data_IF_549914458457
#
_entry.id   IF_549914458457
#
_cell.length_a   1.000
_cell.length_b   1.000
_cell.length_c   1.000
_cell.angle_alpha   90.00
_cell.angle_beta   90.00
_cell.angle_gamma   90.00
#
_symmetry.space_group_name_H-M   'P 1'
#
loop_
_entity.id
_entity.type
_entity.pdbx_description
1 polymer ?
#
# COMPACT_ATOMS: atom_id res chain seq x y z
N UNK A 1 -22.85 -2.82 3.13
CA UNK A 1 -21.26 -3.43 3.99
C UNK A 1 -20.63 -2.80 2.98
N UNK A 2 -19.21 -2.07 3.68
CA UNK A 2 -18.33 -1.03 2.85
C UNK A 2 -17.44 -2.26 2.03
N UNK A 3 -17.42 -1.62 0.69
CA UNK A 3 -16.70 -2.64 0.06
C UNK A 3 -14.99 -2.47 -0.35
N UNK A 4 -13.99 -2.94 0.47
CA UNK A 4 -12.84 -2.42 0.34
C UNK A 4 -11.42 -3.01 -0.44
N UNK A 5 -11.05 -2.04 -1.55
CA UNK A 5 -10.50 -2.89 -2.09
C UNK A 5 -8.80 -3.24 -1.58
N UNK A 6 -7.99 -4.14 -1.62
CA UNK A 6 -7.14 -4.20 -1.15
C UNK A 6 -6.06 -4.08 -2.27
N UNK A 7 -4.72 -3.74 -2.66
CA UNK A 7 -4.11 -4.14 -3.54
C UNK A 7 -2.61 -4.52 -2.87
N UNK A 8 -2.47 -5.84 -3.51
CA UNK A 8 -1.33 -6.54 -2.88
C UNK A 8 -0.17 -6.71 -4.29
N UNK A 9 1.19 -7.24 -3.58
CA UNK A 9 2.29 -6.72 -4.67
C UNK A 9 3.14 -8.06 -4.65
N UNK A 10 2.96 -9.04 -3.98
CA UNK A 10 3.25 -10.36 -4.24
C UNK A 10 2.83 -11.25 -2.83
N UNK A 11 4.04 -11.89 -2.26
CA UNK A 11 3.72 -12.42 -0.59
C UNK A 11 5.32 -12.59 0.20
N UNK A 12 5.87 -11.70 0.39
CA UNK A 12 6.81 -11.24 1.66
C UNK A 12 7.98 -10.06 1.15
N UNK A 13 8.29 -9.34 2.55
CA UNK A 13 8.35 -7.96 2.33
C UNK A 13 9.72 -7.73 1.42
N UNK A 14 10.60 -8.73 0.98
CA UNK A 14 11.65 -7.89 0.04
C UNK A 14 11.15 -7.81 -1.31
N UNK A 15 10.16 -8.91 -1.52
CA UNK A 15 9.59 -9.05 -3.38
C UNK A 15 8.39 -9.41 -3.46
N UNK A 16 7.53 -8.56 -2.37
CA UNK A 16 6.29 -8.74 -2.34
C UNK A 16 5.70 -7.72 -1.53
N UNK A 17 4.22 -8.13 -1.08
CA UNK A 17 4.00 -7.07 0.60
C UNK A 17 4.03 -7.81 1.39
N UNK A 18 4.42 -6.91 2.43
CA UNK A 18 4.10 -6.77 3.68
C UNK A 18 3.65 -8.00 4.57
N UNK A 19 3.75 -9.32 4.66
CA UNK A 19 2.88 -10.63 4.96
C UNK A 19 1.94 -10.06 6.67
N UNK A 20 2.39 -9.28 7.51
CA UNK A 20 2.07 -9.17 8.40
C UNK A 20 0.81 -7.67 8.48
N UNK A 21 1.35 -6.46 7.50
CA UNK A 21 0.90 -5.64 7.56
C UNK A 21 -0.20 -6.11 6.34
N UNK A 22 -0.29 -6.72 5.61
CA UNK A 22 -1.75 -7.16 4.65
C UNK A 22 -2.51 -8.08 5.48
N UNK A 23 -1.99 -9.20 6.67
CA UNK A 23 -3.04 -9.53 6.98
C UNK A 23 -3.83 -9.04 8.46
N UNK A 24 -2.74 -7.78 9.04
CA UNK A 24 -3.74 -7.07 10.23
C UNK A 24 -4.85 -6.03 9.19
N UNK A 25 -4.23 -5.62 7.91
CA UNK A 25 -5.36 -4.81 6.91
C UNK A 25 -6.60 -5.69 7.22
N UNK A 26 -6.53 -6.91 6.27
CA UNK A 26 -7.55 -7.96 6.49
C UNK A 26 -8.25 -8.08 7.92
N UNK A 27 -7.71 -8.92 8.93
CA UNK A 27 -8.19 -8.74 9.82
C UNK A 27 -8.72 -7.32 10.81
N UNK A 28 -8.30 -6.30 10.71
CA UNK A 28 -9.05 -4.72 10.74
C UNK A 28 -10.36 -4.62 10.19
N UNK A 29 -10.43 -4.88 8.52
CA UNK A 29 -11.25 -4.27 7.92
C UNK A 29 -12.46 -5.74 8.56
N UNK A 30 -12.31 -7.02 8.45
CA UNK A 30 -13.18 -8.34 9.19
C UNK A 30 -13.46 -7.57 10.48
N UNK A 31 -12.89 -7.53 11.45
CA UNK A 31 -13.41 -6.70 12.72
C UNK A 31 -14.79 -5.31 12.49
N UNK A 32 -14.21 -4.72 11.74
CA UNK A 32 -14.95 -3.28 11.33
C UNK A 32 -16.64 -4.29 10.19
N UNK A 33 -16.62 -5.44 10.19
CA UNK A 33 -17.62 -5.89 9.15
C UNK A 33 -17.53 -5.24 7.57
N UNK A 34 -16.61 -4.95 7.09
CA UNK A 34 -16.40 -4.49 5.62
C UNK A 34 -15.90 -5.75 4.63
N UNK A 35 -16.59 -5.96 3.49
CA UNK A 35 -16.11 -6.78 2.76
C UNK A 35 -14.79 -6.46 2.11
N UNK A 36 -14.18 -7.36 2.12
CA UNK A 36 -12.46 -6.96 1.25
C UNK A 36 -12.67 -8.03 -0.01
N UNK A 37 -12.23 -6.90 -1.00
CA UNK A 37 -11.84 -7.53 -2.41
C UNK A 37 -10.37 -6.93 -2.16
N UNK A 38 -9.44 -7.97 -2.83
CA UNK A 38 -7.87 -8.27 -2.96
C UNK A 38 -8.00 -8.12 -4.55
N UNK A 39 -6.52 -7.72 -5.24
CA UNK A 39 -6.56 -7.55 -6.13
C UNK A 39 -4.90 -7.61 -5.89
N UNK A 40 -3.97 -8.40 -7.51
CA UNK A 40 -3.02 -7.79 -7.49
C UNK A 40 -2.54 -7.83 -9.07
N UNK A 41 -1.35 -7.14 -9.65
CA UNK A 41 -1.18 -7.38 -10.64
C UNK A 41 -0.83 -8.01 -11.33
N UNK A 42 -1.18 -8.92 -12.55
CA UNK A 42 -0.82 -10.03 -13.14
C UNK A 42 0.58 -9.89 -14.09
N UNK A 43 1.74 -9.92 -13.26
CA UNK A 43 2.91 -9.91 -14.44
C UNK A 43 4.05 -10.63 -13.20
N UNK A 44 5.43 -11.05 -13.59
CA UNK A 44 6.02 -11.30 -12.98
C UNK A 44 6.89 -10.15 -11.94
N UNK A 45 7.20 -11.06 -10.34
CA UNK A 45 7.88 -9.96 -9.63
C UNK A 45 9.46 -9.50 -10.33
N UNK A 46 9.63 -7.88 -9.76
CA UNK A 46 10.64 -7.83 -10.58
C UNK A 46 12.48 -9.03 -10.12
N UNK A 47 11.67 -9.32 -8.63
CA UNK A 47 12.87 -10.44 -7.88
C UNK A 47 12.37 -11.41 -7.28
N UNK A 48 13.00 -12.47 -6.87
CA UNK A 48 12.47 -13.45 -5.93
C UNK A 48 13.76 -13.71 -5.26
N UNK A 49 13.82 -12.91 -3.58
CA UNK A 49 14.31 -13.07 -2.62
C UNK A 49 13.91 -14.18 -1.65
N UNK A 50 15.22 -14.72 -1.43
CA UNK A 50 15.42 -16.05 -0.34
C UNK A 50 15.49 -14.94 1.43
N UNK A 51 13.71 -14.75 1.96
CA UNK A 51 13.81 -13.84 3.01
C UNK A 51 14.88 -14.44 3.92
N UNK A 52 15.36 -15.92 4.20
CA UNK A 52 16.38 -16.16 5.23
C UNK A 52 17.63 -15.71 4.72
N UNK A 53 18.22 -15.31 3.66
CA UNK A 53 19.90 -14.73 3.27
C UNK A 53 19.28 -13.68 2.78
N UNK A 54 18.74 -12.88 2.14
CA UNK A 54 18.27 -11.62 1.70
C UNK A 54 18.95 -11.78 0.57
N UNK A 55 18.95 -12.74 0.15
CA UNK A 55 19.64 -12.81 -1.26
C UNK A 55 19.02 -13.05 -2.29
N UNK A 56 18.71 -12.92 -4.04
CA UNK A 56 18.39 -13.23 -5.12
C UNK A 56 18.10 -14.30 -5.07
N UNK A 57 17.17 -15.36 -5.34
CA UNK A 57 17.17 -16.61 -6.00
C UNK A 57 16.85 -16.73 -7.70
N UNK A 58 17.62 -17.60 -8.40
CA UNK A 58 17.27 -17.94 -9.76
C UNK A 58 16.22 -18.60 -10.19
N UNK A 59 15.08 -17.70 -9.73
CA UNK A 59 14.06 -18.13 -10.43
C UNK A 59 12.81 -17.21 -10.71
N UNK A 60 11.47 -17.50 -10.95
CA UNK A 60 10.61 -16.29 -11.64
C UNK A 60 9.33 -16.52 -10.53
N UNK A 61 8.89 -15.78 -10.07
CA UNK A 61 7.46 -15.63 -9.31
C UNK A 61 6.49 -14.55 -10.23
N UNK A 62 4.90 -15.26 -10.28
CA UNK A 62 4.15 -13.80 -10.34
C UNK A 62 3.37 -13.23 -9.69
N UNK A 63 3.47 -12.04 -9.60
CA UNK A 63 3.07 -11.28 -8.49
C UNK A 63 1.75 -11.85 -8.27
N UNK A 64 0.79 -11.87 -8.98
CA UNK A 64 -0.89 -12.08 -8.28
C UNK A 64 -1.02 -13.82 -7.84
N UNK A 65 -0.34 -14.73 -8.68
CA UNK A 65 -0.16 -16.19 -7.84
C UNK A 65 0.49 -16.44 -6.59
N UNK A 66 1.40 -15.31 -6.36
CA UNK A 66 2.09 -15.21 -4.90
C UNK A 66 1.30 -14.70 -3.89
N UNK A 67 0.55 -13.08 -4.35
CA UNK A 67 -0.38 -12.99 -3.82
C UNK A 67 -1.37 -13.56 -2.85
N UNK A 68 -1.98 -14.55 -4.01
CA UNK A 68 -3.18 -15.27 -4.11
C UNK A 68 -2.60 -16.33 -2.49
N UNK A 69 -1.88 -16.51 -2.00
CA UNK A 69 -1.14 -16.85 -1.12
C UNK A 69 -1.73 -16.23 0.60
N UNK A 70 -1.94 -14.93 0.29
CA UNK A 70 -2.23 -14.17 1.84
C UNK A 70 -3.69 -14.32 1.47
N UNK A 71 -4.79 -13.59 0.14
CA UNK A 71 -5.81 -13.75 0.14
C UNK A 71 -6.47 -14.87 0.11
N UNK A 72 -6.07 -16.30 0.19
CA UNK A 72 -6.46 -17.55 0.25
C UNK A 72 -7.29 -17.81 -1.11
N UNK A 73 -6.65 -17.51 -2.66
CA UNK A 73 -6.92 -17.62 -3.71
C UNK A 73 -8.36 -16.90 -3.75
N UNK A 74 -8.85 -16.15 -2.90
CA UNK A 74 -9.93 -14.84 -3.45
C UNK A 74 -9.35 -13.72 -3.61
N UNK A 75 -8.67 -13.82 -4.52
CA UNK A 75 -8.20 -12.48 -5.32
C UNK A 75 -8.60 -12.04 -6.63
N UNK A 76 -8.52 -10.79 -7.24
CA UNK A 76 -8.41 -10.57 -8.26
C UNK A 76 -7.59 -10.10 -9.00
N UNK A 77 -7.44 -10.10 -10.34
CA UNK A 77 -6.01 -9.19 -11.51
C UNK A 77 -6.28 -8.00 -11.38
N UNK A 78 -5.61 -7.15 -10.59
CA UNK A 78 -5.75 -5.49 -10.64
C UNK A 78 -6.70 -4.68 -11.55
N UNK A 79 -6.37 -5.01 -13.30
CA UNK A 79 -7.00 -4.51 -14.40
C UNK A 79 -8.48 -5.31 -14.36
N UNK A 80 -8.80 -5.80 -13.08
CA UNK A 80 -10.44 -5.94 -13.25
C UNK A 80 -10.86 -4.91 -12.12
N UNK A 81 -9.97 -4.79 -11.29
CA UNK A 81 -10.62 -3.25 -9.99
C UNK A 81 -11.36 -2.15 -10.96
N UNK A 82 -12.40 -2.31 -10.31
CA UNK A 82 -13.69 -1.11 -10.35
C UNK A 82 -13.74 0.20 -9.72
N UNK A 83 -13.23 0.93 -9.52
CA UNK A 83 -13.49 1.65 -8.81
C UNK A 83 -14.77 2.42 -8.54
N UNK A 84 -16.12 1.96 -9.06
CA UNK A 84 -17.45 2.51 -9.09
C UNK A 84 -17.88 1.19 -8.07
N UNK A 85 -17.55 -0.05 -7.80
CA UNK A 85 -17.52 -1.13 -7.13
C UNK A 85 -17.20 -1.22 -5.80
N UNK A 86 -15.99 -0.56 -5.19
CA UNK A 86 -15.56 0.05 -4.04
C UNK A 86 -15.98 1.45 -3.30
N UNK A 87 -15.98 1.42 -2.22
CA UNK A 87 -16.01 2.34 -1.14
C UNK A 87 -14.43 3.10 -0.76
N UNK A 88 -13.50 2.25 -0.55
CA UNK A 88 -12.09 2.59 -0.07
C UNK A 88 -11.22 1.66 -0.73
N UNK A 89 -9.93 2.04 -0.59
CA UNK A 89 -8.58 1.07 -1.54
C UNK A 89 -7.97 1.84 -0.42
N UNK A 90 -7.01 0.29 -0.34
CA UNK A 90 -5.81 0.26 1.31
C UNK A 90 -4.62 -0.32 0.56
N UNK A 91 -3.54 0.19 0.10
CA UNK A 91 -1.99 -0.77 -0.12
C UNK A 91 -1.23 -0.90 0.97
N UNK A 92 -1.16 -2.00 1.48
CA UNK A 92 0.18 -2.35 2.17
C UNK A 92 1.45 -2.10 1.47
N UNK A 93 2.34 -2.20 2.36
CA UNK A 93 3.72 -2.21 1.98
C UNK A 93 4.31 -3.27 1.67
N UNK A 94 5.65 -3.25 2.03
CA UNK A 94 7.00 -4.32 1.21
C UNK A 94 7.41 -3.77 0.24
N UNK A 95 8.63 -4.35 -0.04
CA UNK A 95 9.00 -3.80 -1.08
C UNK A 95 8.64 -4.41 -2.46
N UNK A 96 7.77 -4.89 -2.66
CA UNK A 96 6.87 -5.10 -3.84
C UNK A 96 5.86 -3.57 -3.68
N UNK A 97 6.01 -2.98 -3.01
CA UNK A 97 4.81 -1.77 -3.48
C UNK A 97 6.15 -0.96 -4.46
N UNK A 98 7.09 -1.34 -3.78
CA UNK A 98 8.69 -0.26 -4.30
C UNK A 98 9.05 -0.67 -5.45
N UNK A 99 8.67 -2.19 -5.42
CA UNK A 99 9.73 -2.73 -7.23
C UNK A 99 8.24 -3.20 -7.91
N UNK A 100 7.30 -3.56 -7.79
CA UNK A 100 6.13 -4.17 -7.89
C UNK A 100 4.92 -3.46 -8.88
N UNK A 101 4.73 -2.72 -7.64
CA UNK A 101 3.39 -1.97 -7.81
C UNK A 101 3.84 -0.50 -8.50
N UNK A 102 5.26 0.28 -8.39
CA UNK A 102 6.00 1.15 -9.07
C UNK A 102 7.51 0.64 -8.93
N UNK A 103 8.41 1.61 -10.01
CA UNK A 103 9.77 1.46 -9.79
C UNK A 103 10.83 2.21 -8.48
N UNK A 104 9.97 2.44 -7.72
CA UNK A 104 10.60 3.61 -6.15
C UNK A 104 11.63 2.94 -5.81
N UNK A 105 11.93 1.55 -6.19
CA UNK A 105 13.55 1.32 -5.31
C UNK A 105 14.42 0.94 -6.03
N UNK A 106 14.47 1.29 -7.27
CA UNK A 106 14.95 1.45 -8.77
C UNK A 106 15.79 2.95 -9.28
N UNK A 107 14.57 3.86 -9.21
CA UNK A 107 14.21 4.92 -9.75
C UNK A 107 14.11 6.29 -8.52
N UNK A 108 14.08 6.16 -7.36
CA UNK A 108 13.33 7.01 -6.80
C UNK A 108 12.22 7.69 -7.23
N UNK A 109 12.30 9.15 -7.47
CA UNK A 109 11.65 10.50 -7.89
C UNK A 109 11.24 9.62 -9.14
N UNK A 110 12.17 9.56 -10.05
CA UNK A 110 11.41 9.08 -11.57
C UNK A 110 10.95 8.07 -11.20
N UNK A 111 10.79 7.21 -10.54
CA UNK A 111 9.76 5.96 -10.63
C UNK A 111 8.54 6.18 -11.24
N UNK A 112 8.05 5.11 -12.04
CA UNK A 112 6.96 4.32 -12.53
C UNK A 112 6.36 4.36 -11.68
N UNK A 113 4.55 4.77 -11.44
CA UNK A 113 3.91 3.53 -11.03
C UNK A 113 3.01 2.55 -12.26
N UNK A 114 2.73 1.25 -11.80
CA UNK A 114 1.61 0.13 -12.41
C UNK A 114 0.34 1.17 -12.89
N UNK A 115 0.42 0.93 -13.99
CA UNK A 115 -0.56 2.03 -14.63
C UNK A 115 -2.36 1.64 -14.24
N UNK A 116 -2.97 0.34 -13.82
CA UNK A 116 -3.94 0.20 -13.04
C UNK A 116 -4.12 0.37 -11.90
N UNK A 117 -2.61 0.09 -11.21
CA UNK A 117 -2.98 1.53 -10.12
C UNK A 117 -3.15 2.71 -9.68
N UNK A 118 -2.25 3.30 -10.43
CA UNK A 118 -2.83 4.81 -10.75
C UNK A 118 -4.25 5.14 -11.43
N UNK A 119 -4.30 4.40 -12.14
CA UNK A 119 -6.08 5.05 -12.35
C UNK A 119 -6.67 3.73 -11.63
N UNK A 120 -6.74 3.08 -11.21
CA UNK A 120 -7.89 2.86 -9.84
C UNK A 120 -7.77 3.95 -8.40
N UNK A 121 -6.68 4.50 -8.31
CA UNK A 121 -6.43 5.59 -7.20
C UNK A 121 -6.90 6.56 -7.80
N UNK A 122 -6.73 7.10 -9.19
CA UNK A 122 -7.08 8.54 -9.35
C UNK A 122 -8.88 8.17 -9.48
N UNK A 123 -9.70 7.36 -9.92
CA UNK A 123 -10.54 7.10 -10.21
C UNK A 123 -11.89 6.98 -8.79
N UNK A 124 -10.62 6.62 -7.49
CA UNK A 124 -11.28 6.55 -6.31
C UNK A 124 -11.40 8.02 -5.83
N UNK A 125 -10.19 8.85 -5.99
CA UNK A 125 -10.03 9.94 -5.82
C UNK A 125 -10.74 11.10 -6.01
N UNK A 126 -11.42 10.97 -7.39
CA UNK A 126 -12.22 11.94 -8.13
C UNK A 126 -13.67 11.69 -7.54
N UNK A 127 -13.58 10.05 -7.10
CA UNK A 127 -15.24 10.14 -7.03
C UNK A 127 -15.28 10.15 -4.73
N UNK A 128 -14.10 11.04 -4.54
CA UNK A 128 -13.99 11.40 -3.12
C UNK A 128 -13.92 10.84 -2.20
N UNK A 129 -14.06 8.80 -2.46
CA UNK A 129 -13.20 7.67 -1.93
C UNK A 129 -12.15 7.65 -1.52
N UNK A 130 -11.82 7.18 -0.10
CA UNK A 130 -10.52 7.03 0.51
C UNK A 130 -9.67 6.57 -0.14
N UNK A 131 -8.20 6.68 0.32
CA UNK A 131 -7.26 5.92 0.22
C UNK A 131 -6.63 5.89 1.38
N UNK A 132 -5.71 4.26 1.39
CA UNK A 132 -4.85 4.10 2.94
C UNK A 132 -3.67 3.42 2.24
N UNK A 133 -2.35 4.21 2.66
CA UNK A 133 -1.13 3.48 1.91
C UNK A 133 -0.78 3.59 3.17
N UNK A 134 0.30 2.14 3.15
CA UNK A 134 1.03 1.59 4.51
C UNK A 134 2.39 1.73 4.26
N UNK A 135 3.62 1.92 5.07
CA UNK A 135 4.87 1.66 4.89
C UNK A 135 5.60 2.77 4.06
N UNK A 136 6.00 1.69 2.93
CA UNK A 136 6.96 2.68 1.68
C UNK A 136 5.68 2.58 0.97
N UNK A 137 4.41 2.44 0.95
CA UNK A 137 3.30 2.59 -0.37
C UNK A 137 3.34 4.09 -0.31
N UNK A 138 3.08 5.25 0.62
CA UNK A 138 2.46 6.46 0.26
C UNK A 138 4.12 7.09 -0.52
N UNK A 139 5.11 6.44 -0.84
CA UNK A 139 5.95 7.23 -1.51
C UNK A 139 5.41 7.25 -3.46
N UNK A 140 4.88 6.07 -3.69
CA UNK A 140 4.14 6.30 -4.88
C UNK A 140 3.22 7.33 -4.93
N UNK A 141 2.21 8.34 -3.99
CA UNK A 141 1.25 9.19 -4.01
C UNK A 141 2.02 10.68 -4.99
N UNK A 142 3.04 11.09 -4.67
CA UNK A 142 3.26 12.31 -5.47
C UNK A 142 3.10 11.68 -7.08
N UNK A 143 3.68 10.59 -6.90
CA UNK A 143 3.59 10.09 -8.91
C UNK A 143 2.04 9.64 -9.42
N UNK A 144 1.41 8.81 -8.03
CA UNK A 144 -0.13 9.27 -8.92
C UNK A 144 -0.95 10.26 -8.78
N UNK A 145 -0.44 11.23 -8.13
CA UNK A 145 -1.10 12.95 -7.96
C UNK A 145 -0.78 13.98 -8.18
N UNK A 146 -0.85 14.55 -9.32
CA UNK A 146 -0.11 16.27 -9.63
C UNK A 146 -0.33 17.34 -9.04
N UNK A 147 -0.21 17.05 -7.21
CA UNK A 147 -1.10 17.70 -6.73
C UNK A 147 -0.29 17.48 -5.04
N UNK A 148 0.06 18.84 -4.25
CA UNK A 148 0.50 18.56 -3.03
C UNK A 148 -0.26 17.70 -2.34
N UNK A 149 0.12 16.22 -1.73
CA UNK A 149 -0.85 15.58 -0.88
C UNK A 149 0.38 15.82 0.97
N UNK A 150 -0.68 15.90 1.83
CA UNK A 150 -0.08 15.47 3.53
C UNK A 150 0.25 13.97 3.32
N UNK A 151 1.35 13.33 3.72
CA UNK A 151 1.33 11.95 3.78
C UNK A 151 2.66 11.54 4.77
N UNK A 152 2.97 10.44 4.93
CA UNK A 152 4.02 10.22 6.02
C UNK A 152 4.35 8.61 5.65
N UNK A 153 5.89 8.61 5.60
CA UNK A 153 7.12 7.10 5.51
C UNK A 153 7.51 6.95 7.02
N UNK A 154 6.80 7.57 8.27
CA UNK A 154 7.36 7.41 9.29
C UNK A 154 8.35 8.51 9.76
N UNK A 155 9.65 8.27 9.60
CA UNK A 155 10.56 10.08 10.63
C UNK A 155 12.17 9.46 9.67
N UNK A 156 12.14 8.57 8.59
CA UNK A 156 13.29 8.57 7.97
C UNK A 156 13.29 10.00 6.84
N UNK A 157 14.68 10.85 7.17
CA UNK A 157 14.72 11.77 6.27
C UNK A 157 15.15 11.73 5.09
N UNK A 158 16.04 11.02 4.83
CA UNK A 158 16.50 10.50 3.49
C UNK A 158 15.19 10.40 2.71
N UNK A 159 14.59 9.37 2.84
CA UNK A 159 13.27 8.82 2.09
C UNK A 159 11.86 10.04 2.04
N UNK A 160 12.24 10.69 3.32
CA UNK A 160 11.10 11.94 3.10
C UNK A 160 11.65 13.41 2.14
N UNK A 161 12.53 13.23 1.85
CA UNK A 161 13.52 14.28 0.88
C UNK A 161 12.94 13.96 0.29
N UNK A 162 13.37 13.01 -0.64
CA UNK A 162 12.96 11.97 -1.75
C UNK A 162 11.70 12.29 -2.29
N UNK A 163 10.53 12.30 -1.29
CA UNK A 163 9.28 11.93 -1.16
C UNK A 163 8.55 13.86 -1.66
N UNK A 164 9.14 14.95 -0.72
CA UNK A 164 8.98 16.56 -0.70
C UNK A 164 9.40 16.77 -2.47
N UNK A 165 11.11 15.87 -2.97
CA UNK A 165 11.22 16.52 -4.27
C UNK A 165 10.43 16.23 -5.17
N UNK A 166 9.43 15.09 -4.66
CA UNK A 166 8.04 14.52 -5.90
C UNK A 166 7.10 15.78 -6.08
N UNK A 167 7.06 16.55 -4.81
CA UNK A 167 6.25 17.52 -4.44
C UNK A 167 4.85 16.61 -3.47
N UNK A 168 5.02 15.82 -2.57
CA UNK A 168 4.73 15.44 -1.23
C UNK A 168 4.75 16.19 -0.49
N UNK A 169 3.97 16.28 0.92
CA UNK A 169 3.95 17.12 2.12
C UNK A 169 4.44 16.07 3.41
N UNK A 170 5.37 15.82 3.29
CA UNK A 170 5.87 14.59 4.25
C UNK A 170 5.88 15.38 5.57
N UNK A 171 5.09 14.68 6.68
CA UNK A 171 5.17 14.50 8.30
C UNK A 171 5.48 13.57 8.81
N UNK A 172 6.19 14.15 9.67
CA UNK A 172 6.70 12.89 10.50
C UNK A 172 5.82 12.14 11.40
N UNK A 173 5.71 11.01 11.35
CA UNK A 173 4.56 10.23 12.30
C UNK A 173 5.23 9.02 13.22
N UNK A 174 5.10 8.95 14.34
CA UNK A 174 5.72 7.37 15.20
C UNK A 174 4.63 6.17 14.51
N UNK A 175 4.90 5.29 14.84
CA UNK A 175 4.38 3.60 14.39
C UNK A 175 3.03 3.81 14.33
N UNK A 176 2.91 4.16 15.81
CA UNK A 176 1.37 4.08 16.47
C UNK A 176 0.64 4.67 16.20
N UNK A 177 0.74 5.88 14.71
CA UNK A 177 0.03 6.52 14.39
C UNK A 177 -0.46 7.04 13.08
N UNK A 178 -1.38 8.00 12.76
CA UNK A 178 -1.39 8.45 11.24
C UNK A 178 -1.39 9.79 10.81
N UNK A 179 -1.24 9.52 9.47
CA UNK A 179 -1.38 11.46 9.11
C UNK A 179 -2.66 10.77 7.88
N UNK A 180 -3.10 11.94 7.59
CA UNK A 180 -4.41 12.48 7.57
C UNK A 180 -4.44 13.77 6.21
N UNK A 181 -4.54 13.22 5.15
CA UNK A 181 -5.25 14.69 4.00
C UNK A 181 -6.18 14.57 3.93
N UNK A 182 -7.46 15.74 5.04
CA UNK A 182 -8.51 15.64 4.99
C UNK A 182 -9.14 16.26 3.28
N UNK A 183 -8.47 16.69 3.01
CA UNK A 183 -9.00 17.64 1.92
C UNK A 183 -9.23 16.74 0.90
N UNK A 184 -7.95 15.64 0.65
CA UNK A 184 -8.12 14.51 -0.74
C UNK A 184 -8.53 13.20 0.19
N UNK A 185 -9.11 12.99 1.37
CA UNK A 185 -9.15 11.85 1.85
C UNK A 185 -7.94 10.59 1.76
N UNK A 186 -6.87 10.92 2.14
CA UNK A 186 -5.79 9.74 1.87
C UNK A 186 -5.11 9.96 3.40
N UNK A 187 -4.97 8.46 3.97
CA UNK A 187 -4.50 8.47 4.80
C UNK A 187 -3.00 7.08 5.04
N UNK A 188 -1.99 7.71 5.23
CA UNK A 188 -1.14 6.71 5.42
C UNK A 188 -0.51 6.75 7.61
N UNK A 189 0.36 5.55 7.02
CA UNK A 189 0.85 5.12 8.32
C UNK A 189 2.03 4.65 8.65
N UNK A 190 3.24 4.45 9.42
CA UNK A 190 4.73 3.83 8.74
C UNK A 190 4.54 2.30 9.02
N UNK A 191 3.85 1.61 9.88
CA UNK A 191 4.55 0.10 9.72
C UNK A 191 5.78 -0.49 9.81
N UNK A 192 6.21 -0.91 9.23
CA UNK A 192 7.44 -1.22 9.27
C UNK A 192 8.56 -0.96 8.50
N UNK A 193 8.47 1.09 8.36
CA UNK A 193 9.08 2.27 8.17
C UNK A 193 10.13 1.91 9.73
N UNK A 194 8.91 2.05 10.55
CA UNK A 194 9.65 2.31 12.34
C UNK A 194 9.15 1.17 13.06
N UNK A 195 8.14 -0.04 12.98
CA UNK A 195 8.05 -1.12 14.01
C UNK A 195 9.55 -1.83 14.59
N UNK A 196 9.29 -2.11 15.37
CA UNK A 196 10.36 -3.07 16.00
C UNK A 196 9.63 -4.74 15.97
N UNK A 197 8.02 -4.47 15.82
CA UNK A 197 7.40 -5.59 16.66
C UNK A 197 6.01 -5.45 15.56
N UNK A 198 5.36 -6.52 15.55
CA UNK A 198 4.08 -7.08 14.64
C UNK A 198 2.65 -6.15 15.80
N UNK A 199 2.89 -5.74 17.14
CA UNK A 199 1.89 -5.33 17.67
C UNK A 199 1.96 -3.64 17.66
N UNK A 200 3.47 -3.13 17.24
CA UNK A 200 3.38 -2.17 16.95
C UNK A 200 3.16 -1.59 15.78
N UNK A 201 3.69 -2.20 14.46
CA UNK A 201 2.77 -2.27 13.01
C UNK A 201 1.26 -2.34 13.72
N UNK A 202 0.72 -3.40 14.15
CA UNK A 202 -0.95 -3.33 13.95
C UNK A 202 -1.52 -1.95 14.72
N UNK A 203 -0.86 -1.54 15.87
CA UNK A 203 -1.46 -0.06 16.26
C UNK A 203 -2.06 1.08 15.08
N UNK A 204 -0.56 1.49 14.22
CA UNK A 204 -0.74 2.01 13.62
C UNK A 204 -1.72 1.76 12.35
N UNK A 205 -1.57 0.49 11.97
CA UNK A 205 -2.32 -0.16 10.65
C UNK A 205 -4.32 -0.41 10.82
N UNK A 206 -4.30 -0.82 12.20
CA UNK A 206 -6.03 -0.65 12.54
C UNK A 206 -6.70 1.51 12.99
N UNK A 207 -5.66 1.80 13.39
CA UNK A 207 -5.99 3.24 13.26
C UNK A 207 -6.21 3.56 11.40
N UNK A 208 -5.11 3.41 10.87
CA UNK A 208 -5.70 3.62 9.78
C UNK A 208 -6.58 3.28 9.00
N UNK A 209 -7.26 1.91 9.23
CA UNK A 209 -8.05 0.93 8.40
C UNK A 209 -9.20 1.78 9.45
N UNK A 210 -9.56 2.44 10.58
CA UNK A 210 -10.57 2.81 11.74
C UNK A 210 -10.95 4.06 10.60
N UNK A 211 -9.88 5.02 10.41
CA UNK A 211 -10.21 6.27 9.41
C UNK A 211 -10.48 5.97 8.31
N UNK A 212 -9.72 5.29 7.25
CA UNK A 212 -9.82 4.98 5.77
C UNK A 212 -11.82 4.56 6.09
N UNK A 213 -12.07 3.82 6.99
CA UNK A 213 -14.24 3.25 7.01
C UNK A 213 -14.24 4.80 7.03
N UNK A 214 -13.98 5.53 8.39
CA UNK A 214 -14.77 6.84 9.00
C UNK A 214 -14.72 7.68 7.39
N UNK A 215 -13.79 7.51 7.09
CA UNK A 215 -14.35 8.67 5.26
C UNK A 215 -14.84 8.04 4.77
N UNK A 216 -15.04 6.79 4.35
CA UNK A 216 -15.71 6.14 3.58
C UNK A 216 -17.42 5.74 3.46
N UNK A 217 -17.78 6.75 4.63
CA UNK A 217 -19.16 7.09 4.95
C UNK A 217 -19.74 8.12 4.12
#
# INVERSE_FOLDING_TARGET
MKKIGVVLSGCGVYDGSEIHEAVITLLALAKQGAEVICFAPDKNQADVINHLTGEPMAETRNVLVEAARIARGNIHPLIQADATELDALIVPGGFGAAKNLSTFATQGAECQIDPHLKTLSQAMHAAGKPLGFICIAPAMLPNIFDFPLRLTIGTDIDTAEVIEDMGGEHVPCPVDDIVVDEDNKIVTTPAYMLAQNIAEAATGIEKLVARVLVLAE
#
